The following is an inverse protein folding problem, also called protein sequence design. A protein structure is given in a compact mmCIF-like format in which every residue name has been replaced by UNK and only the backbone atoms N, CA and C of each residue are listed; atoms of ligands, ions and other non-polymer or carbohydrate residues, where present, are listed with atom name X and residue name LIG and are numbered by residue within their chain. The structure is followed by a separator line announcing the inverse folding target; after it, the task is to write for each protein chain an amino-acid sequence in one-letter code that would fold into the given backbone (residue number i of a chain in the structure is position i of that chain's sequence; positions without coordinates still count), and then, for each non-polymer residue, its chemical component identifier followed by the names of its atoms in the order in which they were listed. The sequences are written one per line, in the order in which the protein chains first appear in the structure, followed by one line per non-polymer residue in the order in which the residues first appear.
data_IF_983916670344
#
_entry.id   IF_983916670344
#
_cell.length_a   1.000
_cell.length_b   1.000
_cell.length_c   1.000
_cell.angle_alpha   90.00
_cell.angle_beta   90.00
_cell.angle_gamma   90.00
#
_symmetry.space_group_name_H-M   'P 1'
#
loop_
_entity.id
_entity.type
_entity.pdbx_description
1 polymer ?
#
# COMPACT_ATOMS: atom_id res chain seq x y z
N UNK A 1 14.80 -8.76 5.54
CA UNK A 1 14.29 -7.75 4.52
C UNK A 1 15.40 -7.09 3.93
N UNK A 2 14.88 -6.03 3.21
CA UNK A 2 15.45 -6.12 1.86
C UNK A 2 16.07 -4.19 1.95
N UNK A 3 16.82 -3.86 1.41
CA UNK A 3 17.34 -2.76 0.93
C UNK A 3 17.91 -2.42 -0.14
N UNK A 4 16.65 -1.58 -0.71
CA UNK A 4 17.09 -1.28 -2.11
C UNK A 4 18.09 0.21 -2.23
N UNK A 5 19.19 0.26 -2.46
CA UNK A 5 20.62 1.42 -2.09
C UNK A 5 20.04 2.48 -3.29
N UNK A 6 20.06 3.78 -2.48
CA UNK A 6 19.94 4.88 -3.61
C UNK A 6 20.88 5.84 -2.78
N UNK A 7 21.60 5.84 -2.91
CA UNK A 7 23.42 6.66 -2.78
C UNK A 7 22.52 8.14 -2.64
N UNK A 8 22.87 9.06 -1.70
CA UNK A 8 22.73 10.15 -1.65
C UNK A 8 21.32 10.80 -1.69
N UNK A 9 20.29 9.94 -1.67
CA UNK A 9 18.79 9.98 -1.10
C UNK A 9 18.35 10.85 0.12
N UNK A 10 17.57 12.37 -0.28
CA UNK A 10 17.42 13.15 1.31
C UNK A 10 16.55 12.56 1.56
N UNK A 11 15.64 11.43 1.47
CA UNK A 11 14.62 10.90 1.77
C UNK A 11 14.37 9.09 1.72
N UNK A 12 13.84 8.17 2.74
CA UNK A 12 13.94 6.76 2.22
C UNK A 12 12.72 6.28 2.33
N UNK A 13 12.00 5.86 1.14
CA UNK A 13 10.79 5.44 1.11
C UNK A 13 10.98 3.75 1.80
N UNK A 14 10.03 3.54 2.60
CA UNK A 14 9.16 2.40 3.44
C UNK A 14 8.09 1.71 3.36
N UNK A 15 8.21 0.93 3.18
CA UNK A 15 7.11 -0.78 2.53
C UNK A 15 7.10 -1.90 3.39
N UNK A 16 6.74 -1.99 4.35
CA UNK A 16 6.46 -3.09 5.40
C UNK A 16 5.16 -4.01 4.47
N UNK A 17 5.14 -5.19 4.29
CA UNK A 17 3.97 -6.10 3.87
C UNK A 17 3.98 -7.05 4.74
N UNK A 18 2.52 -7.78 5.08
CA UNK A 18 2.79 -9.22 5.14
C UNK A 18 1.76 -9.47 4.88
N UNK A 19 1.48 -10.87 4.81
CA UNK A 19 0.29 -11.73 4.08
C UNK A 19 -1.09 -11.17 4.68
N UNK A 20 -2.46 -11.23 3.87
CA UNK A 20 -3.62 -10.73 4.18
C UNK A 20 -4.24 -11.66 3.50
N UNK A 21 -6.11 -11.54 3.44
CA UNK A 21 -6.94 -12.07 3.07
C UNK A 21 -7.21 -11.33 1.67
N UNK A 22 -7.48 -12.17 0.57
CA UNK A 22 -7.52 -12.04 -1.36
C UNK A 22 -8.96 -10.93 -1.33
N UNK A 23 -8.98 -10.74 -2.28
CA UNK A 23 -10.40 -10.26 -2.46
C UNK A 23 -11.61 -10.49 -2.56
N UNK A 24 -11.68 -12.25 -2.62
CA UNK A 24 -12.47 -12.95 -2.77
C UNK A 24 -12.92 -13.39 -1.43
N UNK A 25 -12.16 -13.74 -0.30
CA UNK A 25 -12.10 -14.08 1.31
C UNK A 25 -12.76 -13.03 1.91
N UNK A 26 -13.96 -13.87 2.69
CA UNK A 26 -14.61 -13.29 3.42
C UNK A 26 -13.90 -12.49 4.66
N UNK A 27 -13.22 -12.38 5.12
CA UNK A 27 -12.02 -11.74 5.65
C UNK A 27 -11.76 -10.17 5.57
N UNK A 28 -11.80 -10.12 3.98
CA UNK A 28 -11.48 -8.65 3.23
C UNK A 28 -12.22 -7.42 3.97
N UNK A 29 -13.10 -7.52 4.55
CA UNK A 29 -13.75 -6.41 4.46
C UNK A 29 -13.10 -5.91 6.03
N UNK A 30 -12.99 -6.85 6.86
CA UNK A 30 -12.50 -6.32 8.25
C UNK A 30 -11.06 -6.07 7.85
N UNK A 31 -10.43 -6.98 7.28
CA UNK A 31 -9.19 -6.16 7.07
C UNK A 31 -8.82 -5.42 6.13
N UNK A 32 -9.83 -4.52 5.80
CA UNK A 32 -9.69 -3.70 4.75
C UNK A 32 -9.44 -2.06 5.91
N UNK A 33 -11.07 -2.98 7.24
CA UNK A 33 -11.04 -1.45 8.01
C UNK A 33 -9.77 -1.22 9.22
N UNK A 34 -9.11 -2.68 9.40
CA UNK A 34 -7.66 -2.86 9.63
C UNK A 34 -5.98 -1.58 9.49
N UNK A 35 -6.69 -2.40 7.92
CA UNK A 35 -5.75 -1.24 7.28
C UNK A 35 -6.22 0.15 7.37
N UNK A 36 -7.41 0.94 7.57
CA UNK A 36 -7.60 2.32 7.66
C UNK A 36 -7.41 2.80 8.95
N UNK A 37 -7.58 1.89 9.50
CA UNK A 37 -7.49 2.35 10.84
C UNK A 37 -6.00 2.24 11.44
N UNK A 38 -4.78 1.30 10.75
CA UNK A 38 -3.65 1.64 10.32
C UNK A 38 -3.00 2.97 9.95
N UNK A 39 -3.00 3.44 8.92
CA UNK A 39 -2.82 4.28 8.18
C UNK A 39 -3.58 4.72 6.63
N UNK A 40 -4.40 4.10 6.13
CA UNK A 40 -5.47 4.79 5.14
C UNK A 40 -6.25 6.04 5.63
N UNK A 41 -6.30 6.26 7.07
CA UNK A 41 -7.36 7.32 7.58
C UNK A 41 -6.54 8.42 7.77
N UNK A 42 -6.90 9.81 7.78
CA UNK A 42 -6.13 10.60 8.22
C UNK A 42 -6.06 10.83 10.05
N UNK A 43 -6.89 10.20 10.07
CA UNK A 43 -6.56 10.01 11.76
C UNK A 43 -6.55 8.59 12.37
N UNK A 44 -5.99 8.06 11.56
CA UNK A 44 -5.21 6.54 11.56
C UNK A 44 -3.92 6.48 12.61
N UNK A 45 -3.75 5.46 13.41
CA UNK A 45 -2.95 5.53 14.41
C UNK A 45 -1.67 5.33 14.43
N UNK A 46 -1.17 4.88 13.10
CA UNK A 46 0.07 5.32 12.35
C UNK A 46 0.31 6.89 11.92
N UNK A 47 -0.60 7.52 11.54
CA UNK A 47 -0.68 8.62 10.92
C UNK A 47 -0.49 9.94 11.75
N UNK A 48 -1.19 9.64 13.09
CA UNK A 48 -0.84 10.60 14.55
C UNK A 48 -0.51 10.52 15.11
N UNK A 49 0.86 8.95 15.02
CA UNK A 49 2.24 8.69 15.93
C UNK A 49 3.37 9.57 14.36
N UNK A 50 3.54 9.29 13.30
CA UNK A 50 4.35 9.08 12.53
C UNK A 50 4.68 10.82 11.78
N UNK A 51 2.98 11.19 11.52
CA UNK A 51 3.10 12.52 10.59
C UNK A 51 2.73 13.63 12.42
N UNK A 52 2.39 13.29 13.01
CA UNK A 52 1.46 14.06 13.60
C UNK A 52 2.35 14.52 15.40
N UNK A 53 2.59 13.03 15.54
CA UNK A 53 3.58 13.11 16.76
C UNK A 53 5.22 13.61 16.79
N UNK A 54 5.63 12.80 15.80
CA UNK A 54 6.83 12.88 15.46
C UNK A 54 7.42 13.61 13.99
N UNK A 55 6.59 14.09 13.28
CA UNK A 55 6.54 14.85 12.22
C UNK A 55 7.87 13.57 11.04
N UNK A 56 7.74 12.38 11.27
CA UNK A 56 8.82 11.82 10.51
C UNK A 56 8.52 11.87 9.30
N UNK A 57 7.13 12.19 8.75
CA UNK A 57 6.15 11.88 7.30
C UNK A 57 5.46 12.84 7.33
N UNK A 58 5.33 13.60 6.02
CA UNK A 58 4.06 14.24 5.70
C UNK A 58 2.63 13.04 5.74
N UNK A 59 2.33 11.62 5.25
CA UNK A 59 1.62 10.54 5.50
C UNK A 59 2.26 9.18 5.63
N UNK A 60 1.28 8.13 6.31
CA UNK A 60 1.50 6.94 6.07
C UNK A 60 0.47 6.59 5.44
N UNK A 61 0.57 5.91 4.19
CA UNK A 61 -0.48 5.03 3.35
C UNK A 61 -0.80 3.35 4.22
N UNK A 62 -1.88 2.73 4.23
CA UNK A 62 -2.13 1.80 3.96
C UNK A 62 -3.34 1.11 3.14
N UNK A 63 -2.89 -0.53 2.77
CA UNK A 63 -4.17 -1.06 1.89
C UNK A 63 -3.38 -2.40 1.78
N UNK A 64 -4.71 -3.04 0.97
CA UNK A 64 -4.55 -4.56 0.88
C UNK A 64 -4.80 -4.48 -0.48
N UNK A 65 -3.66 -5.36 -1.31
CA UNK A 65 -3.05 -5.34 -2.17
C UNK A 65 -4.09 -6.22 -3.16
N UNK A 66 -4.56 -5.43 -4.22
CA UNK A 66 -6.06 -5.87 -5.32
C UNK A 66 -4.88 -6.16 -6.67
N UNK A 67 -5.79 -7.00 -7.73
CA UNK A 67 -6.97 -7.92 -7.57
C UNK A 67 -6.72 -9.21 -6.98
N UNK A 68 -5.59 -9.30 -6.85
CA UNK A 68 -5.23 -10.68 -6.22
C UNK A 68 -6.50 -11.44 -5.22
N UNK A 69 -7.16 -12.60 -5.56
CA UNK A 69 -8.32 -13.36 -5.73
C UNK A 69 -8.03 -13.78 -4.40
N UNK A 70 -7.55 -14.76 -3.99
CA UNK A 70 -6.71 -15.72 -3.02
C UNK A 70 -5.53 -15.41 -2.52
N UNK A 71 -5.26 -15.16 -1.01
CA UNK A 71 -4.12 -15.14 -0.73
C UNK A 71 -4.04 -12.92 -1.28
N UNK A 72 -3.35 -12.56 -0.37
CA UNK A 72 -2.94 -10.98 -0.60
C UNK A 72 -1.81 -10.51 0.24
N UNK A 73 -1.86 -8.56 0.33
CA UNK A 73 -0.56 -8.35 1.19
C UNK A 73 -1.64 -7.59 1.77
N UNK A 74 -1.21 -6.68 3.31
CA UNK A 74 -1.93 -5.63 3.38
C UNK A 74 -0.36 -4.90 3.90
N UNK A 75 -0.41 -4.02 3.29
CA UNK A 75 0.85 -2.86 2.71
C UNK A 75 0.85 -1.48 4.04
N UNK A 76 1.73 -1.42 4.67
CA UNK A 76 1.65 0.04 4.94
C UNK A 76 3.38 0.64 4.92
N UNK A 77 3.03 1.70 3.79
CA UNK A 77 4.05 2.60 3.01
C UNK A 77 3.79 3.72 3.61
N UNK A 78 5.21 4.41 3.49
CA UNK A 78 5.74 6.08 3.94
C UNK A 78 7.15 6.53 3.37
N UNK A 79 7.13 7.49 3.43
CA UNK A 79 8.37 8.58 2.99
C UNK A 79 8.79 9.06 3.95
N UNK A 80 10.06 8.92 4.46
CA UNK A 80 10.76 9.98 5.88
C UNK A 80 12.18 10.48 5.17
N UNK A 81 12.29 11.77 6.37
CA UNK A 81 13.09 12.23 6.00
C UNK A 81 14.35 11.23 6.45
N UNK A 82 15.85 11.37 5.37
CA UNK A 82 16.66 9.73 5.62
C UNK A 82 16.99 9.82 7.15
N UNK A 83 17.41 10.73 8.25
CA UNK A 83 17.43 10.22 9.36
C UNK A 83 16.65 9.84 10.31
N UNK A 84 15.39 9.70 9.80
CA UNK A 84 14.19 9.36 10.90
C UNK A 84 13.94 7.65 10.05
N UNK A 85 14.66 7.00 9.51
CA UNK A 85 14.05 5.60 9.09
C UNK A 85 14.22 4.53 10.03
N UNK A 86 15.21 4.50 10.59
CA UNK A 86 14.55 3.24 11.96
C UNK A 86 13.62 3.84 12.54
N UNK A 87 13.65 5.25 13.08
CA UNK A 87 13.04 5.54 14.13
C UNK A 87 11.57 5.37 13.57
N UNK A 88 11.27 5.39 12.15
CA UNK A 88 9.57 5.32 11.40
C UNK A 88 9.55 3.40 11.43
N UNK A 89 10.45 2.96 10.93
CA UNK A 89 10.46 1.50 10.98
C UNK A 89 9.67 0.88 12.36
N UNK A 90 10.37 1.58 13.52
CA UNK A 90 9.74 1.30 14.54
C UNK A 90 8.44 1.39 15.08
N UNK A 91 7.90 2.85 14.71
CA UNK A 91 6.92 3.19 15.07
C UNK A 91 5.56 2.17 13.96
N UNK A 92 5.91 1.76 12.94
CA UNK A 92 5.67 1.38 11.88
C UNK A 92 5.08 -0.55 12.68
N UNK A 93 6.20 -1.06 13.18
CA UNK A 93 6.04 -2.45 14.35
C UNK A 93 5.14 -1.97 15.34
N UNK A 94 5.39 -0.92 16.22
CA UNK A 94 4.52 -0.90 17.10
C UNK A 94 3.34 -0.97 16.99
N UNK A 95 3.06 0.17 15.77
CA UNK A 95 1.54 0.28 15.21
C UNK A 95 0.39 -1.47 14.87
N UNK A 96 1.36 -1.82 14.51
CA UNK A 96 1.11 -3.69 14.45
C UNK A 96 0.81 -4.27 15.30
N UNK A 97 1.92 -4.33 16.55
CA UNK A 97 1.69 -4.72 18.01
C UNK A 97 0.31 -4.51 18.67
N UNK A 98 0.35 -2.82 18.72
CA UNK A 98 -0.90 -2.28 18.92
C UNK A 98 -2.24 -2.71 18.66
N UNK A 99 -2.59 -3.59 17.67
CA UNK A 99 -3.29 -4.22 17.57
C UNK A 99 -3.75 -5.75 18.59
N UNK A 100 -2.93 -5.82 19.09
CA UNK A 100 -3.20 -6.82 20.08
C UNK A 100 -3.32 -5.85 21.74
N UNK A 101 -2.41 -5.13 21.67
CA UNK A 101 -2.29 -4.56 22.99
C UNK A 101 -3.16 -3.12 22.98
N UNK A 102 -3.66 -2.52 21.95
CA UNK A 102 -4.70 -1.61 22.37
C UNK A 102 -5.78 -1.96 21.14
N UNK A 103 -7.11 -2.74 21.43
CA UNK A 103 -8.22 -2.88 21.11
C UNK A 103 -8.72 -2.11 20.35
N UNK A 104 -9.34 -2.30 18.99
CA UNK A 104 -10.15 -1.82 17.73
C UNK A 104 -11.38 -1.11 18.56
N UNK A 105 -11.20 0.45 18.96
CA UNK A 105 -12.53 1.21 19.62
C UNK A 105 -14.02 1.33 18.65
N UNK A 106 -14.94 0.81 19.19
CA UNK A 106 -15.93 1.41 18.13
C UNK A 106 -15.84 2.52 17.38
N UNK A 107 -15.33 3.43 17.98
CA UNK A 107 -15.85 4.87 16.88
C UNK A 107 -14.61 4.92 15.49
N UNK A 108 -13.46 4.09 15.81
CA UNK A 108 -12.49 3.04 14.95
C UNK A 108 -14.01 2.80 13.26
N UNK A 109 -14.43 1.70 14.23
CA UNK A 109 -15.08 1.14 13.23
C UNK A 109 -16.11 2.03 12.94
N UNK A 110 -17.10 2.90 13.39
CA UNK A 110 -18.13 3.87 12.53
C UNK A 110 -18.08 4.27 11.81
N UNK A 111 -16.29 5.11 12.23
CA UNK A 111 -15.94 6.01 10.91
C UNK A 111 -15.42 4.95 9.84
N UNK A 112 -15.09 3.84 9.98
CA UNK A 112 -14.67 3.10 8.43
C UNK A 112 -16.38 2.83 8.19
N UNK A 113 -17.09 2.20 8.55
CA UNK A 113 -18.26 2.24 8.20
C UNK A 113 -19.14 3.64 7.32
N UNK A 114 -18.87 4.56 8.03
CA UNK A 114 -19.43 5.60 8.16
C UNK A 114 -18.92 6.07 6.37
N UNK A 115 -17.66 6.37 5.86
CA UNK A 115 -16.79 6.21 4.99
C UNK A 115 -17.46 5.58 3.75
N UNK A 116 -17.61 4.37 3.90
CA UNK A 116 -17.91 3.12 3.28
C UNK A 116 -19.54 3.11 2.58
N UNK A 117 -20.41 3.73 3.77
CA UNK A 117 -21.45 4.19 3.65
C UNK A 117 -21.80 5.00 2.12
N UNK A 118 -20.69 6.69 2.88
CA UNK A 118 -21.16 7.37 1.66
C UNK A 118 -20.72 6.92 0.53
N UNK A 119 -19.11 6.30 0.04
CA UNK A 119 -18.91 5.46 -1.33
C UNK A 119 -19.86 4.74 -1.71
N UNK A 120 -20.37 4.26 -0.90
CA UNK A 120 -21.27 3.59 -1.66
C UNK A 120 -22.69 3.94 -2.70
N UNK A 121 -23.07 4.94 -1.40
CA UNK A 121 -24.25 6.25 -1.98
C UNK A 121 -24.07 6.74 -3.32
N UNK A 122 -22.89 7.26 -3.24
CA UNK A 122 -21.93 8.06 -4.58
C UNK A 122 -21.38 7.12 -5.46
N UNK A 123 -21.03 5.95 -5.35
CA UNK A 123 -20.55 5.10 -6.76
C UNK A 123 -21.47 5.59 -7.74
N UNK A 124 -22.65 5.31 -7.72
CA UNK A 124 -23.53 5.45 -9.32
C UNK A 124 -24.51 6.92 -9.20
N UNK A 125 -23.82 7.86 -8.38
CA UNK A 125 -24.15 9.28 -9.43
C UNK A 125 -23.56 9.76 -10.63
N UNK A 126 -22.91 9.31 -11.04
CA UNK A 126 -21.79 9.84 -12.47
C UNK A 126 -21.71 8.51 -13.34
N UNK A 127 -22.06 9.43 -14.48
CA UNK A 127 -21.65 7.79 -15.62
C UNK A 127 -20.62 7.98 -15.76
N UNK A 128 -19.50 8.45 -15.30
CA UNK A 128 -17.83 8.25 -15.24
C UNK A 128 -17.69 7.23 -13.80
N UNK A 129 -18.04 7.17 -13.01
CA UNK A 129 -18.10 6.31 -11.36
C UNK A 129 -18.40 5.00 -11.95
N UNK A 130 -19.26 5.22 -12.72
CA UNK A 130 -20.40 3.76 -12.94
C UNK A 130 -19.26 3.21 -14.62
N UNK A 131 -18.68 4.47 -15.22
CA UNK A 131 -18.15 3.35 -16.18
C UNK A 131 -16.37 2.81 -15.90
N UNK A 132 -16.40 3.59 -14.92
CA UNK A 132 -14.94 3.24 -13.98
C UNK A 132 -14.75 1.81 -13.20
N UNK A 133 -16.29 2.00 -12.72
CA UNK A 133 -16.59 0.22 -11.78
C UNK A 133 -16.90 -0.97 -12.63
N UNK A 134 -17.04 -0.46 -14.11
CA UNK A 134 -17.26 -1.73 -15.13
C UNK A 134 -15.91 -1.96 -15.34
N UNK A 135 -14.83 -0.71 -15.42
CA UNK A 135 -13.74 -0.86 -16.42
C UNK A 135 -12.96 -2.07 -15.22
N UNK A 136 -13.16 -1.79 -13.46
CA UNK A 136 -12.50 -2.18 -12.95
C UNK A 136 -12.68 -3.56 -12.47
N UNK A 137 -13.91 -4.17 -12.33
CA UNK A 137 -14.85 -5.46 -12.57
C UNK A 137 -14.60 -6.18 -14.02
N UNK A 138 -14.52 -5.93 -14.61
CA UNK A 138 -13.54 -6.75 -16.03
C UNK A 138 -11.81 -6.47 -15.86
N UNK A 139 -11.46 -5.65 -15.06
CA UNK A 139 -9.99 -6.01 -15.13
C UNK A 139 -9.45 -6.73 -14.01
N UNK A 140 -10.42 -7.22 -13.21
CA UNK A 140 -10.04 -7.94 -11.93
C UNK A 140 -10.94 -9.73 -12.33
N UNK A 141 -11.34 -9.92 -13.57
CA UNK A 141 -12.37 -10.66 -13.57
C UNK A 141 -13.39 -10.77 -12.74
N UNK A 142 -13.90 -9.57 -12.32
CA UNK A 142 -15.15 -10.06 -11.20
C UNK A 142 -16.36 -9.27 -11.89
N UNK A 143 -17.64 -9.26 -11.12
CA UNK A 143 -18.87 -8.93 -11.77
C UNK A 143 -19.26 -6.89 -11.31
N UNK A 144 -19.84 -6.16 -11.77
CA UNK A 144 -20.51 -5.57 -10.99
C UNK A 144 -20.77 -5.53 -9.46
N UNK A 145 -21.83 -6.58 -9.52
CA UNK A 145 -22.73 -6.87 -8.23
C UNK A 145 -21.43 -7.73 -7.59
N UNK A 146 -20.49 -8.14 -7.67
CA UNK A 146 -19.48 -8.94 -6.92
C UNK A 146 -19.10 -7.61 -6.11
N UNK A 147 -18.46 -6.38 -6.89
CA UNK A 147 -18.50 -4.89 -6.46
C UNK A 147 -18.69 -4.48 -5.32
N UNK A 148 -20.47 -4.38 -5.96
CA UNK A 148 -21.21 -3.57 -4.58
C UNK A 148 -21.42 -4.94 -3.98
N UNK A 149 -21.55 -5.98 -3.50
CA UNK A 149 -21.73 -7.13 -2.45
C UNK A 149 -20.56 -6.48 -2.03
N UNK A 150 -19.25 -6.72 -2.38
CA UNK A 150 -18.50 -6.67 -1.06
C UNK A 150 -18.06 -5.12 -0.98
N UNK A 151 -18.44 -3.90 -1.72
CA UNK A 151 -18.64 -2.79 -1.03
C UNK A 151 -19.79 -2.65 0.28
N UNK A 152 -21.20 -3.48 0.22
CA UNK A 152 -22.35 -3.55 0.87
C UNK A 152 -20.96 -4.34 2.30
N UNK A 153 -20.77 -5.38 2.35
CA UNK A 153 -20.06 -6.44 3.35
C UNK A 153 -19.40 -5.44 4.23
N UNK A 154 -18.74 -3.63 3.84
CA UNK A 154 -18.20 -3.01 4.25
C UNK A 154 -18.81 -2.20 5.24
N UNK A 155 -19.77 -2.10 4.90
CA UNK A 155 -21.12 -1.29 5.79
C UNK A 155 -21.96 -1.92 6.62
N UNK A 156 -21.32 -3.69 6.81
CA UNK A 156 -22.10 -3.86 8.13
C UNK A 156 -20.64 -4.90 8.82
N UNK A 157 -19.66 -3.85 8.97
CA UNK A 157 -18.72 -4.61 10.17
C UNK A 157 -19.21 -4.21 11.70
N UNK A 158 -18.75 -5.57 12.34
CA UNK A 158 -19.26 -5.19 13.63
C UNK A 158 -17.53 -5.10 14.02
N UNK A 159 -17.80 -4.44 15.76
CA UNK A 159 -16.76 -4.24 16.60
C UNK A 159 -15.83 -6.07 15.97
N UNK A 160 -16.53 -7.06 17.21
CA UNK A 160 -15.87 -8.05 17.28
C UNK A 160 -15.23 -8.54 16.22
N UNK A 161 -16.01 -8.35 14.85
CA UNK A 161 -15.00 -8.81 13.88
C UNK A 161 -13.75 -8.33 13.54
N UNK A 162 -14.24 -6.58 13.50
CA UNK A 162 -12.78 -6.46 13.19
C UNK A 162 -11.87 -6.37 14.59
N UNK A 163 -12.18 -6.32 15.31
CA UNK A 163 -10.98 -6.39 16.55
C UNK A 163 -10.50 -7.75 16.20
N UNK A 164 -11.20 -9.20 15.91
CA UNK A 164 -10.59 -10.52 15.83
C UNK A 164 -9.56 -10.65 14.39
N UNK A 165 -10.05 -9.75 13.41
CA UNK A 165 -9.12 -9.34 12.19
C UNK A 165 -7.75 -8.52 12.82
N UNK A 166 -8.28 -7.76 13.50
CA UNK A 166 -6.77 -6.73 14.10
C UNK A 166 -6.02 -7.44 14.83
N UNK A 167 -6.47 -9.02 15.50
CA UNK A 167 -5.50 -9.96 16.24
C UNK A 167 -4.59 -10.68 14.97
N UNK A 168 -5.67 -11.26 14.72
CA UNK A 168 -4.79 -12.10 13.36
C UNK A 168 -3.86 -11.12 12.14
N UNK A 169 -4.48 -10.29 12.15
CA UNK A 169 -2.95 -8.73 11.49
C UNK A 169 -2.22 -8.79 12.07
N UNK A 170 -2.10 -8.35 12.84
CA UNK A 170 -1.20 -8.42 14.05
C UNK A 170 0.41 -8.60 13.90
N UNK A 171 0.03 -9.90 14.02
CA UNK A 171 1.55 -10.73 13.68
C UNK A 171 2.44 -10.02 12.52
N UNK A 172 3.30 -9.73 12.38
CA UNK A 172 4.41 -9.54 10.95
C UNK A 172 5.64 -10.63 10.32
N UNK A 173 5.12 -11.87 11.04
CA UNK A 173 6.31 -13.01 11.09
C UNK A 173 4.62 -14.27 9.94
N UNK A 174 4.98 -14.08 8.89
CA UNK A 174 5.88 -13.64 8.21
C UNK A 174 5.52 -12.05 7.27
N UNK A 175 6.46 -11.22 7.42
CA UNK A 175 6.40 -9.84 6.67
C UNK A 175 7.91 -9.78 5.81
N UNK A 176 7.52 -8.67 4.81
CA UNK A 176 8.22 -7.97 4.07
C UNK A 176 8.65 -6.70 4.08
N UNK A 177 9.90 -6.09 4.59
CA UNK A 177 10.49 -4.95 5.10
C UNK A 177 11.62 -4.59 3.80
N UNK A 178 10.97 -3.38 3.22
CA UNK A 178 11.66 -2.60 2.22
C UNK A 178 11.69 -1.35 2.40
N UNK A 179 13.09 -1.15 2.35
CA UNK A 179 13.49 0.14 2.88
C UNK A 179 14.56 0.43 0.79
N UNK A 180 13.81 1.26 0.43
CA UNK A 180 14.98 2.33 -0.48
C UNK A 180 15.45 3.54 -0.07
N UNK A 181 16.60 3.92 0.42
CA UNK A 181 17.20 5.01 1.04
C UNK A 181 18.99 4.93 0.74
N UNK A 182 19.76 5.87 1.07
CA UNK A 182 20.89 6.00 1.37
C UNK A 182 21.62 5.03 2.24
N UNK A 183 22.43 3.94 1.79
CA UNK A 183 23.02 3.15 2.45
C UNK A 183 24.14 3.22 4.05
N UNK A 184 24.69 4.36 3.68
CA UNK A 184 25.61 5.41 4.91
C UNK A 184 24.71 5.87 5.67
N UNK A 185 23.61 6.02 5.89
CA UNK A 185 22.79 6.91 6.46
C UNK A 185 22.00 5.91 7.11
N UNK A 186 21.16 4.89 6.55
CA UNK A 186 19.89 3.58 6.80
C UNK A 186 20.60 2.51 7.58
N UNK A 187 21.68 2.08 7.00
CA UNK A 187 22.51 0.87 7.59
C UNK A 187 22.50 0.74 9.40
N UNK A 188 23.24 2.18 9.53
CA UNK A 188 23.66 2.42 11.05
C UNK A 188 21.92 1.82 12.14
N UNK A 189 21.31 3.05 11.59
CA UNK A 189 19.75 2.91 12.29
C UNK A 189 18.88 1.69 11.94
N UNK A 190 18.99 0.42 11.07
CA UNK A 190 18.83 -0.69 11.04
C UNK A 190 19.54 -1.81 11.87
N UNK A 191 20.39 -1.39 12.28
CA UNK A 191 21.40 -2.05 12.93
C UNK A 191 21.15 -1.85 14.58
N UNK A 192 20.65 -0.33 14.45
CA UNK A 192 20.62 0.33 16.27
C UNK A 192 18.85 -0.22 16.64
N UNK A 193 18.40 -0.67 15.85
CA UNK A 193 16.86 -1.50 16.04
C UNK A 193 16.60 -2.60 16.01
N UNK A 194 17.68 -3.07 15.80
CA UNK A 194 17.70 -5.17 15.61
C UNK A 194 17.64 -5.71 14.31
N UNK A 195 17.11 -4.82 13.41
CA UNK A 195 17.09 -5.14 11.98
C UNK A 195 18.33 -5.77 11.46
N UNK A 196 19.12 -6.80 11.71
CA UNK A 196 20.66 -6.74 11.50
C UNK A 196 20.67 -7.45 9.96
N UNK A 197 19.58 -8.62 10.24
CA UNK A 197 19.59 -9.63 8.24
C UNK A 197 19.17 -8.55 7.45
N UNK A 198 19.74 -7.80 6.74
CA UNK A 198 19.32 -7.17 5.44
C UNK A 198 20.10 -7.38 4.39
N UNK A 199 19.33 -7.88 3.45
CA UNK A 199 19.42 -8.10 1.83
C UNK A 199 19.94 -6.82 1.29
N UNK A 200 21.21 -6.58 0.71
CA UNK A 200 20.40 -5.70 -0.08
C UNK A 200 20.34 -6.07 -1.81
N UNK A 201 19.75 -5.58 -2.49
CA UNK A 201 19.40 -5.63 -3.75
C UNK A 201 19.23 -4.66 -4.36
N UNK A 202 20.00 -4.65 -6.09
CA UNK A 202 20.40 -4.22 -6.62
C UNK A 202 19.59 -3.55 -7.90
N UNK A 203 19.07 -2.74 -8.33
CA UNK A 203 18.64 -2.11 -9.04
C UNK A 203 18.63 -2.83 -10.65
N UNK A 204 19.44 -3.09 -10.74
CA UNK A 204 19.76 -4.15 -12.06
C UNK A 204 19.03 -5.64 -11.83
N UNK A 205 18.83 -6.26 -10.76
CA UNK A 205 18.53 -7.32 -10.32
C UNK A 205 17.24 -7.38 -9.57
N UNK A 206 16.50 -6.10 -9.37
CA UNK A 206 15.18 -6.45 -8.76
C UNK A 206 14.20 -6.56 -9.51
N UNK A 207 14.46 -6.95 -10.93
CA UNK A 207 12.87 -7.10 -11.83
C UNK A 207 12.42 -8.74 -11.32
N UNK A 208 12.58 -9.49 -11.12
CA UNK A 208 12.63 -11.60 -10.81
C UNK A 208 12.42 -11.36 -9.99
N UNK A 209 13.46 -11.39 -9.13
CA UNK A 209 13.61 -12.11 -7.79
C UNK A 209 12.78 -11.64 -6.47
N UNK A 210 13.01 -10.41 -5.99
CA UNK A 210 11.69 -9.51 -5.11
C UNK A 210 10.44 -9.42 -5.53
N UNK A 211 10.27 -9.65 -6.76
CA UNK A 211 8.93 -10.06 -7.31
C UNK A 211 8.51 -11.18 -7.29
N UNK A 212 9.09 -12.20 -7.33
CA UNK A 212 9.12 -13.73 -7.14
C UNK A 212 8.85 -13.91 -5.68
N UNK A 213 9.95 -12.59 -4.58
CA UNK A 213 9.74 -13.42 -3.15
C UNK A 213 8.35 -12.99 -2.81
N UNK A 214 7.72 -11.44 -3.39
CA UNK A 214 6.95 -10.54 -2.78
C UNK A 214 5.46 -11.70 -3.36
N UNK A 215 5.64 -12.50 -4.78
CA UNK A 215 4.30 -13.16 -4.99
C UNK A 215 4.48 -14.77 -3.99
N UNK A 216 5.72 -15.29 -4.24
CA UNK A 216 6.02 -16.47 -3.01
C UNK A 216 4.97 -15.98 -1.99
N UNK A 217 5.37 -14.46 -1.28
CA UNK A 217 4.93 -14.59 0.26
C UNK A 217 3.74 -14.02 0.33
N UNK A 218 2.94 -13.59 -0.69
CA UNK A 218 1.87 -12.76 -0.75
C UNK A 218 0.79 -13.75 -1.42
N UNK A 219 1.15 -15.01 -1.92
CA UNK A 219 0.12 -16.10 -2.31
C UNK A 219 -0.14 -15.96 -3.76
N UNK A 220 0.55 -15.03 -4.64
CA UNK A 220 0.79 -15.19 -6.43
C UNK A 220 1.04 -16.34 -6.60
N UNK A 221 -0.02 -17.25 -7.64
CA UNK A 221 0.50 -18.22 -8.18
C UNK A 221 1.70 -17.83 -9.11
N UNK A 222 2.92 -19.16 -9.57
CA UNK A 222 3.62 -18.33 -10.58
C UNK A 222 3.86 -18.09 -12.13
N UNK A 223 2.18 -18.30 -12.17
CA UNK A 223 1.66 -18.23 -13.70
C UNK A 223 1.53 -17.07 -14.43
N UNK A 224 1.57 -15.67 -13.54
CA UNK A 224 1.18 -14.78 -14.41
C UNK A 224 2.42 -13.88 -14.90
N UNK A 225 2.50 -13.85 -15.69
CA UNK A 225 4.07 -13.37 -16.44
C UNK A 225 3.58 -11.78 -16.06
N UNK A 226 5.31 -11.25 -15.63
CA UNK A 226 5.46 -10.17 -14.66
C UNK A 226 5.30 -8.90 -15.90
N UNK A 227 4.92 -9.21 -17.04
CA UNK A 227 4.60 -8.66 -18.49
C UNK A 227 3.24 -6.96 -17.75
N UNK A 228 3.07 -7.30 -17.02
CA UNK A 228 1.49 -6.53 -16.62
C UNK A 228 1.65 -5.47 -15.26
N UNK A 229 3.01 -5.36 -14.49
CA UNK A 229 2.99 -4.78 -13.33
C UNK A 229 2.80 -3.23 -13.89
N UNK A 230 1.97 -2.51 -13.25
CA UNK A 230 1.95 -0.83 -13.09
C UNK A 230 3.09 -0.65 -12.80
N UNK A 231 4.09 -0.60 -11.96
CA UNK A 231 4.89 -0.25 -11.62
C UNK A 231 6.39 0.01 -12.44
N UNK A 232 6.24 -0.07 -13.27
CA UNK A 232 7.49 0.35 -14.48
C UNK A 232 7.38 1.76 -14.08
N UNK A 233 8.72 1.93 -13.08
CA UNK A 233 9.45 2.84 -12.87
C UNK A 233 10.39 2.82 -14.12
N UNK A 234 9.61 3.93 -14.82
CA UNK A 234 10.65 4.25 -16.24
C UNK A 234 11.86 4.28 -15.68
N UNK A 235 12.60 3.65 -17.00
CA UNK A 235 14.18 4.01 -17.25
C UNK A 235 14.49 5.72 -17.25
N UNK A 236 15.11 5.58 -16.49
CA UNK A 236 15.51 7.34 -16.55
C UNK A 236 15.56 8.55 -17.63
N UNK A 237 14.19 8.34 -18.32
CA UNK A 237 14.25 8.99 -20.00
C UNK A 237 13.05 10.12 -19.63
N UNK A 238 13.05 11.00 -19.61
CA UNK A 238 11.84 12.22 -19.80
C UNK A 238 10.69 11.84 -20.08
N UNK A 239 10.23 11.56 -19.73
CA UNK A 239 8.34 11.75 -19.49
C UNK A 239 7.83 13.13 -20.52
N UNK A 240 8.07 12.82 -21.74
CA UNK A 240 7.49 14.26 -22.85
C UNK A 240 6.05 13.84 -23.01
N UNK A 241 5.05 14.65 -22.57
CA UNK A 241 3.80 14.92 -22.63
C UNK A 241 3.42 14.49 -24.27
N UNK A 242 2.86 13.21 -24.34
CA UNK A 242 2.16 12.93 -25.31
C UNK A 242 0.87 13.92 -25.71
N UNK A 243 0.82 14.75 -25.83
CA UNK A 243 -0.42 15.75 -26.27
C UNK A 243 -1.00 15.40 -27.72
N UNK A 244 -2.15 14.53 -27.48
CA UNK A 244 -2.70 13.96 -29.09
C UNK A 244 -3.05 14.78 -29.49
N UNK A 245 -2.47 15.33 -30.75
CA UNK A 245 -3.26 16.09 -31.63
C UNK A 245 -4.19 15.86 -32.50
N UNK A 246 -5.44 15.49 -32.70
CA UNK A 246 -6.50 15.24 -33.34
C UNK A 246 -6.67 16.43 -34.32
N UNK A 247 -6.13 16.34 -35.82
CA UNK A 247 -6.50 17.20 -36.85
C UNK A 247 -5.47 17.65 -37.77
N UNK A 248 -5.21 17.03 -38.34
CA UNK A 248 -3.94 17.62 -39.30
C UNK A 248 -3.75 18.86 -39.81
N UNK A 249 -2.40 19.39 -39.20
CA UNK A 249 -1.66 20.52 -39.30
C UNK A 249 -0.64 20.63 -38.43
N UNK A 250 0.81 20.77 -39.51
CA UNK A 250 2.04 20.25 -38.78
C UNK A 250 2.35 20.72 -37.60
N UNK A 251 3.21 19.98 -36.58
CA UNK A 251 3.63 20.92 -35.06
C UNK A 251 4.63 20.64 -34.89
N UNK A 252 5.80 21.61 -35.92
CA UNK A 252 7.24 21.74 -36.27
C UNK A 252 7.59 21.90 -34.47
N UNK A 253 9.06 21.22 -33.89
CA UNK A 253 9.11 21.70 -32.99
C UNK A 253 9.54 22.55 -32.48
N UNK A 254 9.51 23.54 -31.37
CA UNK A 254 9.97 24.82 -30.69
C UNK A 254 10.04 24.09 -29.45
N UNK A 255 11.36 24.41 -29.05
CA UNK A 255 11.98 24.09 -27.45
C UNK A 255 12.20 25.66 -27.02
N UNK A 256 11.64 25.81 -25.81
CA UNK A 256 12.11 27.61 -25.09
C UNK A 256 12.39 26.90 -24.05
N UNK A 257 13.50 26.78 -23.81
CA UNK A 257 14.05 27.09 -22.16
C UNK A 257 13.56 28.38 -21.59
N UNK A 258 13.17 28.49 -20.69
CA UNK A 258 13.88 29.44 -19.55
C UNK A 258 13.60 28.77 -17.56
#
# INVERSE_FOLDING_TARGET
MLLVPEPGASQSALFVARPAPGTDESERAESTAVSNLLGADFSSRLNSVIREEKGYSYGVSSYLMSPMKAGSGLVVATTVERANTGPAITEILKGFAGLTTLPVAQDEVDRTVTVYRRALAGSAETSAGLFSSLIGAVGSGSTLEDQQTRMAARTKLTLDAVQKQALALASLDPSLIVVAGDPDVVMPQLAAIGLKDVEIVKRDEVGEETAMRALDLLGGNRQAPLSASPWRVGDGGTTRAVHSCTGGRDCGAQIHAD
#
